data_IF_851303492212
#
_entry.id   IF_851303492212
#
_cell.length_a   1.000
_cell.length_b   1.000
_cell.length_c   1.000
_cell.angle_alpha   90.00
_cell.angle_beta   90.00
_cell.angle_gamma   90.00
#
_symmetry.space_group_name_H-M   'P 1'
#
loop_
_entity.id
_entity.type
_entity.pdbx_description
1 polymer ?
#
# COMPACT_ATOMS: atom_id res chain seq x y z
N UNK A 1 10.17 -8.51 11.19
CA UNK A 1 8.80 -8.27 10.81
C UNK A 1 8.27 -6.51 10.89
N UNK A 2 7.63 -6.35 10.21
CA UNK A 2 6.97 -5.49 9.85
C UNK A 2 5.84 -4.41 11.62
N UNK A 3 5.35 -5.41 11.90
CA UNK A 3 4.47 -5.11 12.94
C UNK A 3 5.43 -4.64 13.87
N UNK A 4 6.53 -5.34 14.08
CA UNK A 4 7.27 -5.16 15.83
C UNK A 4 8.53 -3.68 15.25
N UNK A 5 8.51 -3.68 13.84
CA UNK A 5 9.29 -2.13 13.37
C UNK A 5 8.23 -1.43 13.42
N UNK A 6 6.86 -1.23 12.99
CA UNK A 6 5.82 -0.38 13.88
C UNK A 6 6.12 0.04 14.73
N UNK A 7 5.45 -0.83 15.68
CA UNK A 7 6.16 -0.64 17.61
C UNK A 7 6.63 -0.15 17.66
N UNK A 8 8.35 -0.13 16.99
CA UNK A 8 9.57 0.24 18.45
C UNK A 8 9.51 1.40 17.77
N UNK A 9 9.21 1.59 16.68
CA UNK A 9 9.28 3.31 16.07
C UNK A 9 8.00 4.07 16.49
N UNK A 10 7.26 3.75 17.13
CA UNK A 10 5.98 4.25 17.87
C UNK A 10 7.00 4.62 19.36
N UNK A 11 7.39 3.51 20.11
CA UNK A 11 8.17 4.11 21.46
C UNK A 11 9.42 4.76 21.34
N UNK A 12 10.28 4.71 19.90
CA UNK A 12 11.16 5.88 19.38
C UNK A 12 10.48 7.41 19.43
N UNK A 13 9.64 7.24 18.60
CA UNK A 13 8.98 8.55 18.69
C UNK A 13 8.58 9.61 19.75
N UNK A 14 7.76 8.17 20.52
CA UNK A 14 7.41 8.96 22.13
C UNK A 14 8.66 9.31 22.71
N UNK A 15 9.47 8.52 23.03
CA UNK A 15 10.84 8.79 23.58
C UNK A 15 11.49 10.49 23.18
N UNK A 16 11.81 10.64 21.26
CA UNK A 16 11.95 11.20 20.64
C UNK A 16 11.40 12.93 20.84
N UNK A 17 9.38 12.53 21.33
CA UNK A 17 8.97 13.69 21.69
C UNK A 17 8.50 14.07 19.85
N UNK A 18 8.48 13.41 19.26
CA UNK A 18 8.10 13.43 17.87
C UNK A 18 6.44 13.43 17.67
N UNK A 19 6.09 14.58 18.17
CA UNK A 19 4.45 14.32 17.79
C UNK A 19 3.76 14.06 16.78
N UNK A 20 4.08 14.69 15.38
CA UNK A 20 3.32 14.31 13.91
C UNK A 20 3.78 12.78 13.87
N UNK A 21 4.86 12.51 13.58
CA UNK A 21 5.45 10.72 13.82
C UNK A 21 4.91 10.04 14.49
N UNK A 22 4.34 9.96 15.95
CA UNK A 22 3.71 9.40 16.64
C UNK A 22 2.42 9.29 16.39
N UNK A 23 1.68 10.23 16.40
CA UNK A 23 0.34 10.72 16.11
C UNK A 23 0.17 9.76 14.63
N UNK A 24 0.75 9.85 13.41
CA UNK A 24 0.83 9.24 12.71
C UNK A 24 0.77 7.35 12.74
N UNK A 25 1.91 7.40 13.31
CA UNK A 25 2.87 5.49 13.56
C UNK A 25 1.23 5.10 14.41
N UNK A 26 0.52 5.74 15.45
CA UNK A 26 -0.05 5.37 16.19
C UNK A 26 -2.24 5.09 15.47
N UNK A 27 -1.66 5.67 14.42
CA UNK A 27 -3.02 5.93 13.76
C UNK A 27 -2.78 4.49 12.91
N UNK A 28 -1.58 4.03 12.44
CA UNK A 28 -1.23 3.12 11.21
C UNK A 28 -1.07 1.45 12.12
N UNK A 29 -1.25 2.05 13.65
CA UNK A 29 -1.39 0.92 14.45
C UNK A 29 -2.70 -0.05 14.42
N UNK A 30 -4.00 1.25 14.74
CA UNK A 30 -4.99 1.22 14.79
C UNK A 30 -5.86 0.46 13.41
N UNK A 31 -5.63 1.34 12.38
CA UNK A 31 -6.04 0.58 10.99
C UNK A 31 -5.17 -0.51 10.92
N UNK A 32 -4.14 -1.33 11.00
CA UNK A 32 -3.79 -2.69 11.21
C UNK A 32 -4.61 -3.48 12.36
N UNK A 33 -5.17 -3.01 13.40
CA UNK A 33 -5.30 -4.08 14.36
C UNK A 33 -6.76 -3.96 13.83
N UNK A 34 -7.73 -2.84 13.33
CA UNK A 34 -8.55 -2.93 12.65
C UNK A 34 -9.05 -3.96 11.40
N UNK A 35 -7.60 -4.11 10.81
CA UNK A 35 -8.19 -4.77 9.58
C UNK A 35 -7.53 -6.32 9.89
N UNK A 36 -7.13 -6.69 10.98
CA UNK A 36 -6.79 -7.99 11.93
C UNK A 36 -7.81 -8.52 12.79
N UNK A 37 -8.72 -7.75 13.13
CA UNK A 37 -10.08 -7.96 13.60
C UNK A 37 -10.90 -8.17 12.89
N UNK A 38 -11.28 -7.88 11.92
CA UNK A 38 -11.80 -7.74 10.44
C UNK A 38 -11.64 -9.44 9.96
N UNK A 39 -10.44 -9.57 9.53
CA UNK A 39 -9.84 -10.70 9.16
C UNK A 39 -10.28 -11.77 9.91
N UNK A 40 -9.94 -11.91 11.05
CA UNK A 40 -10.33 -12.69 12.86
C UNK A 40 -11.92 -13.03 12.86
N UNK A 41 -13.11 -11.86 12.20
CA UNK A 41 -14.19 -12.43 12.54
C UNK A 41 -14.40 -12.71 11.22
N UNK A 42 -13.75 -12.85 9.84
CA UNK A 42 -14.07 -13.91 8.90
C UNK A 42 -13.47 -15.29 9.03
N UNK A 43 -12.53 -15.99 10.28
CA UNK A 43 -12.22 -17.00 9.90
C UNK A 43 -10.43 -17.17 9.59
N UNK A 44 -10.20 -15.59 9.42
CA UNK A 44 -8.75 -15.78 8.65
C UNK A 44 -7.45 -15.26 9.70
N UNK A 45 -6.53 -15.93 9.66
CA UNK A 45 -5.14 -15.58 10.38
C UNK A 45 -5.25 -14.21 10.25
N UNK A 46 -4.20 -13.53 11.32
CA UNK A 46 -3.48 -11.78 11.01
C UNK A 46 -3.29 -11.75 9.63
N UNK A 47 -3.33 -10.37 9.66
CA UNK A 47 -2.41 -10.11 8.21
C UNK A 47 -0.84 -10.01 7.85
N UNK A 48 -0.53 -10.90 7.23
CA UNK A 48 1.27 -11.03 6.39
C UNK A 48 1.42 -9.30 6.39
N UNK A 49 2.61 -10.01 6.01
CA UNK A 49 3.56 -8.59 5.81
C UNK A 49 3.38 -7.84 4.58
N UNK A 50 2.76 -8.73 3.53
CA UNK A 50 2.16 -8.71 2.14
C UNK A 50 1.10 -7.81 2.43
N UNK A 51 0.11 -8.09 3.45
CA UNK A 51 -1.05 -7.83 3.90
C UNK A 51 -1.35 -6.27 4.30
N UNK A 52 -0.39 -6.32 5.23
CA UNK A 52 0.44 -4.61 5.76
C UNK A 52 0.63 -4.34 5.11
N UNK A 53 1.74 -4.10 3.79
CA UNK A 53 2.12 -3.24 2.74
C UNK A 53 1.01 -3.05 1.94
N UNK A 54 -0.32 -3.56 1.92
CA UNK A 54 -1.41 -3.14 1.02
C UNK A 54 -2.17 -1.75 1.95
N UNK A 55 -1.91 -2.22 3.25
CA UNK A 55 -2.93 -0.86 3.96
C UNK A 55 -2.15 -0.16 4.44
N UNK A 56 -0.75 -0.23 4.34
CA UNK A 56 0.28 0.86 3.89
C UNK A 56 -0.19 1.71 2.91
N UNK A 57 -0.10 1.14 2.17
CA UNK A 57 0.11 2.01 0.66
C UNK A 57 -1.84 2.17 0.14
N UNK A 58 -2.79 1.81 0.63
CA UNK A 58 -3.70 2.12 0.55
C UNK A 58 -4.08 4.30 1.42
N UNK A 59 -3.26 3.91 2.92
CA UNK A 59 -3.22 4.51 3.68
C UNK A 59 -2.35 5.69 2.97
N UNK A 60 -1.47 5.77 2.18
CA UNK A 60 -0.70 6.71 1.81
C UNK A 60 -1.64 6.90 0.07
N UNK A 61 -2.64 6.13 -0.61
CA UNK A 61 -3.35 6.58 -1.44
C UNK A 61 -4.28 7.80 -0.72
N UNK A 62 -5.19 7.17 0.04
CA UNK A 62 -6.25 8.17 0.85
C UNK A 62 -5.64 9.71 0.87
N UNK A 63 -4.20 9.52 1.70
CA UNK A 63 -3.42 10.84 1.66
C UNK A 63 -3.46 11.83 0.71
N UNK A 64 -2.79 11.24 -0.21
CA UNK A 64 -2.59 11.67 -1.57
C UNK A 64 -3.79 12.39 -1.95
N UNK A 65 -5.11 12.21 -2.00
CA UNK A 65 -6.27 12.44 -2.56
C UNK A 65 -6.69 13.44 -1.80
N UNK A 66 -6.56 13.26 -0.35
CA UNK A 66 -6.50 14.45 0.57
C UNK A 66 -5.89 15.41 0.37
N UNK A 67 -4.93 15.60 -0.35
CA UNK A 67 -4.04 16.37 -0.36
C UNK A 67 -4.52 17.21 -1.58
N UNK A 68 -4.57 16.55 -2.69
CA UNK A 68 -5.36 17.28 -3.74
C UNK A 68 -6.87 18.00 -3.84
N UNK A 69 -7.49 17.76 -2.44
CA UNK A 69 -7.94 18.44 -2.54
C UNK A 69 -7.81 19.85 -1.81
N UNK A 70 -7.38 19.38 -0.50
CA UNK A 70 -7.01 20.74 0.63
C UNK A 70 -5.83 21.74 -0.79
N UNK A 71 -5.56 21.13 -1.84
CA UNK A 71 -4.81 21.89 -2.52
C UNK A 71 -5.39 22.80 -3.36
N UNK A 72 -6.21 22.27 -3.86
CA UNK A 72 -7.52 22.86 -4.69
C UNK A 72 -8.77 23.90 -3.80
N UNK A 73 -9.04 23.10 -2.57
CA UNK A 73 -9.64 24.22 -1.73
C UNK A 73 -8.82 25.32 -0.82
N UNK A 74 -7.38 25.58 -0.92
CA UNK A 74 -6.64 26.31 -1.17
C UNK A 74 -6.18 26.08 0.64
N UNK A 75 -6.25 24.78 1.48
CA UNK A 75 -6.03 25.01 2.75
C UNK A 75 -4.91 23.93 2.58
N UNK A 76 -3.77 25.01 2.02
CA UNK A 76 -2.06 24.58 2.40
C UNK A 76 -1.53 24.22 3.84
N UNK A 77 -2.00 24.19 4.85
CA UNK A 77 -1.60 23.81 6.14
C UNK A 77 -2.34 22.31 5.97
N UNK A 78 -3.25 21.94 5.73
CA UNK A 78 -3.79 20.73 5.79
C UNK A 78 -3.09 19.78 4.65
N UNK A 79 -2.94 20.46 3.57
CA UNK A 79 -2.07 19.51 2.54
C UNK A 79 -1.24 19.07 3.52
N UNK A 80 -0.28 20.01 3.31
CA UNK A 80 1.31 19.94 4.35
C UNK A 80 1.41 18.84 5.51
N UNK A 81 0.06 18.84 6.03
CA UNK A 81 -0.07 17.76 7.60
C UNK A 81 -0.14 16.53 7.13
N UNK A 82 -0.75 16.34 5.66
CA UNK A 82 -1.07 14.90 4.78
C UNK A 82 0.11 14.49 4.35
N UNK A 83 0.83 15.33 3.67
CA UNK A 83 2.06 14.92 3.34
C UNK A 83 3.09 14.78 4.13
N UNK A 84 3.19 15.12 5.34
CA UNK A 84 4.28 14.75 6.41
C UNK A 84 3.69 13.36 6.82
N UNK A 85 2.25 13.06 6.82
CA UNK A 85 2.37 11.38 7.26
C UNK A 85 2.34 10.81 6.32
N UNK A 86 2.24 11.14 4.77
CA UNK A 86 2.83 10.22 3.89
C UNK A 86 4.04 9.97 4.01
N UNK A 87 4.94 10.92 4.64
CA UNK A 87 6.46 10.76 4.53
C UNK A 87 6.67 9.76 5.59
N UNK A 88 5.45 9.77 6.66
CA UNK A 88 5.86 8.78 7.72
C UNK A 88 5.85 7.34 7.02
N UNK A 89 4.58 7.27 6.47
CA UNK A 89 3.99 5.73 6.20
C UNK A 89 5.13 5.22 4.77
N UNK A 90 5.65 5.79 4.20
CA UNK A 90 6.42 5.58 2.95
C UNK A 90 7.67 5.11 3.61
N UNK A 91 7.98 5.65 4.22
CA UNK A 91 9.21 4.87 5.24
C UNK A 91 9.33 3.47 5.27
N UNK A 92 8.46 2.64 5.78
CA UNK A 92 7.79 1.22 5.80
C UNK A 92 8.26 0.47 4.48
N UNK A 93 7.65 1.43 3.11
CA UNK A 93 7.04 0.76 2.24
C UNK A 93 8.48 0.24 1.12
N UNK A 94 8.82 -0.62 0.59
CA UNK A 94 9.48 -0.51 -0.44
C UNK A 94 9.40 0.58 -1.70
N UNK A 95 10.86 0.42 -2.42
CA UNK A 95 10.89 1.45 -3.35
C UNK A 95 9.51 1.51 -4.39
N UNK A 96 8.69 2.22 -4.95
CA UNK A 96 7.35 2.08 -5.15
C UNK A 96 8.03 2.23 -7.01
N UNK A 97 7.64 1.23 -7.53
CA UNK A 97 7.42 0.77 -9.30
C UNK A 97 6.85 2.35 -9.93
N UNK A 98 8.11 2.94 -10.99
CA UNK A 98 7.03 3.51 -11.88
C UNK A 98 6.27 3.01 -12.62
N UNK A 99 5.54 3.67 -13.67
CA UNK A 99 3.95 3.49 -14.12
C UNK A 99 4.92 2.38 -15.68
N UNK A 100 6.19 3.25 -15.76
CA UNK A 100 6.56 1.53 -16.86
C UNK A 100 7.21 0.63 -16.62
N UNK A 101 7.54 0.62 -15.68
CA UNK A 101 8.23 -0.65 -14.14
C UNK A 101 6.96 -1.47 -14.18
N UNK A 102 6.18 -0.94 -13.74
CA UNK A 102 4.58 -1.55 -13.82
C UNK A 102 3.99 -2.25 -14.87
N UNK A 103 4.15 -1.78 -15.89
CA UNK A 103 3.77 -2.21 -16.88
C UNK A 103 4.67 -3.56 -17.58
N UNK A 104 5.73 -3.39 -17.59
CA UNK A 104 7.09 -4.02 -18.03
C UNK A 104 6.75 -5.64 -16.98
N UNK A 105 6.80 -5.20 -15.78
CA UNK A 105 6.04 -6.21 -14.81
C UNK A 105 5.05 -7.10 -15.03
N UNK A 106 3.71 -6.57 -15.71
CA UNK A 106 2.43 -6.86 -15.87
C UNK A 106 3.39 -7.62 -17.52
N UNK A 107 3.30 -7.12 -18.49
CA UNK A 107 4.04 -8.51 -19.49
C UNK A 107 4.46 -9.30 -19.10
N UNK A 108 5.75 -8.87 -18.26
CA UNK A 108 6.61 -10.36 -17.91
C UNK A 108 5.52 -11.84 -17.02
N UNK A 109 4.74 -10.73 -16.35
CA UNK A 109 3.85 -12.15 -15.63
C UNK A 109 2.76 -12.76 -16.38
N UNK A 110 2.23 -11.90 -17.04
CA UNK A 110 1.54 -12.74 -18.73
C UNK A 110 2.60 -13.61 -19.36
N UNK A 111 3.51 -13.66 -19.92
CA UNK A 111 4.45 -14.27 -20.47
C UNK A 111 4.78 -15.40 -19.62
N UNK A 112 5.13 -15.18 -18.36
CA UNK A 112 5.66 -16.32 -17.43
C UNK A 112 4.83 -17.37 -17.12
N UNK A 113 3.14 -16.85 -16.60
CA UNK A 113 2.36 -17.27 -16.10
C UNK A 113 1.54 -18.01 -17.65
N UNK A 114 1.53 -17.50 -18.31
CA UNK A 114 1.05 -18.54 -20.30
C UNK A 114 0.07 -18.23 -19.74
N UNK A 115 -0.48 -17.16 -19.48
CA UNK A 115 -1.64 -16.53 -19.54
C UNK A 115 -2.42 -15.94 -21.22
N UNK A 116 -3.62 -16.85 -21.45
CA UNK A 116 -4.09 -16.58 -22.76
C UNK A 116 -5.64 -15.28 -22.67
N UNK A 117 -6.26 -15.43 -21.79
CA UNK A 117 -7.20 -14.94 -21.45
C UNK A 117 -7.78 -14.61 -20.06
N UNK A 118 -8.77 -13.96 -20.23
CA UNK A 118 -9.27 -13.06 -18.99
C UNK A 118 -9.61 -13.87 -17.67
N UNK A 119 -9.34 -15.65 -18.24
CA UNK A 119 -9.72 -16.67 -17.20
C UNK A 119 -8.72 -16.57 -16.86
N UNK A 120 -7.23 -16.20 -16.47
CA UNK A 120 -6.16 -16.26 -16.36
C UNK A 120 -5.77 -15.18 -15.75
N UNK A 121 -6.59 -14.24 -15.32
CA UNK A 121 -6.04 -12.61 -14.73
C UNK A 121 -5.90 -13.08 -13.23
N UNK A 122 -6.80 -13.79 -12.51
CA UNK A 122 -6.55 -13.85 -11.16
C UNK A 122 -4.96 -14.29 -11.16
N UNK A 123 -4.60 -15.58 -11.84
CA UNK A 123 -3.52 -16.18 -11.99
C UNK A 123 -2.16 -15.01 -12.38
N UNK A 124 -2.36 -14.33 -13.23
CA UNK A 124 -1.21 -12.99 -13.07
C UNK A 124 -1.40 -12.44 -12.18
N UNK A 125 -2.04 -12.05 -11.66
CA UNK A 125 -2.50 -10.77 -10.39
C UNK A 125 -1.64 -11.19 -9.25
N UNK A 126 -2.19 -12.77 -9.03
CA UNK A 126 -1.44 -13.54 -7.88
C UNK A 126 0.19 -13.54 -8.46
N UNK A 127 0.61 -14.08 -9.54
CA UNK A 127 2.30 -13.73 -9.63
C UNK A 127 2.58 -12.40 -8.87
N UNK A 128 2.04 -11.40 -9.88
CA UNK A 128 2.31 -10.14 -9.37
C UNK A 128 2.74 -10.08 -8.04
N UNK A 129 1.65 -10.06 -7.02
CA UNK A 129 1.71 -9.69 -5.68
C UNK A 129 2.62 -10.65 -4.92
N UNK A 130 2.74 -11.71 -5.29
CA UNK A 130 3.83 -12.25 -4.63
C UNK A 130 5.64 -11.96 -4.90
N UNK A 131 5.65 -10.99 -6.28
CA UNK A 131 6.65 -11.06 -6.43
C UNK A 131 7.40 -9.22 -6.19
N UNK A 132 5.98 -8.56 -6.19
CA UNK A 132 5.90 -6.90 -5.87
C UNK A 132 5.46 -6.32 -4.84
N UNK A 133 4.55 -7.44 -3.96
CA UNK A 133 3.98 -7.00 -2.58
C UNK A 133 4.38 -5.43 -2.03
N UNK A 134 4.05 -4.72 -2.04
CA UNK A 134 4.12 -3.32 -1.31
C UNK A 134 4.69 -2.16 -2.69
N UNK A 135 4.79 -2.99 -3.60
CA UNK A 135 5.83 -1.94 -4.66
C UNK A 135 4.77 -0.98 -5.92
N UNK A 136 4.02 -1.72 -5.94
CA UNK A 136 2.82 -1.52 -6.93
C UNK A 136 0.97 -1.56 -6.31
N UNK A 137 0.23 -0.58 -6.98
CA UNK A 137 -0.94 -0.26 -6.72
C UNK A 137 -1.34 -1.64 -7.48
N UNK A 138 -2.05 -2.68 -6.95
CA UNK A 138 -2.42 -3.72 -7.79
C UNK A 138 -4.13 -3.58 -8.53
N UNK A 139 -4.63 -2.28 -7.71
CA UNK A 139 -5.84 -1.65 -8.47
C UNK A 139 -5.40 -1.41 -9.82
N UNK A 140 -4.24 -0.59 -10.10
CA UNK A 140 -3.94 -0.45 -11.43
C UNK A 140 -3.49 -1.22 -11.97
N UNK A 141 -2.88 -2.27 -11.75
CA UNK A 141 -1.62 -3.20 -12.18
C UNK A 141 -2.89 -4.24 -12.51
N UNK A 142 -4.44 -4.55 -12.12
CA UNK A 142 -5.61 -5.44 -12.57
C UNK A 142 -5.71 -4.62 -13.50
N UNK A 143 -6.42 -3.01 -13.88
CA UNK A 143 -6.38 -2.66 -14.96
C UNK A 143 -5.53 -2.64 -16.63
N UNK A 144 -4.38 -2.88 -16.13
CA UNK A 144 -3.06 -3.51 -17.34
C UNK A 144 -3.16 -4.70 -17.60
N UNK A 145 -3.63 -5.44 -16.58
CA UNK A 145 -3.24 -7.25 -16.57
C UNK A 145 -4.33 -7.25 -17.65
N UNK A 146 -6.14 -6.71 -17.73
CA UNK A 146 -7.38 -7.00 -18.25
C UNK A 146 -6.68 -6.36 -19.64
N UNK A 147 -6.32 -5.43 -19.55
CA UNK A 147 -5.97 -4.33 -20.97
C UNK A 147 -4.83 -5.68 -21.56
N UNK A 148 -3.90 -6.40 -21.30
CA UNK A 148 -3.14 -7.19 -21.67
C UNK A 148 -3.92 -8.30 -22.44
N UNK A 149 -4.38 -8.98 -21.37
CA UNK A 149 -5.06 -10.32 -22.18
C UNK A 149 -6.57 -9.79 -22.87
N UNK A 150 -7.09 -8.83 -22.80
CA UNK A 150 -7.96 -8.43 -23.89
C UNK A 150 -8.03 -8.20 -25.50
N UNK A 151 -6.25 -7.28 -25.06
CA UNK A 151 -6.12 -6.54 -26.64
C UNK A 151 -5.28 -8.08 -27.19
#
# INVERSE_FOLDING_TARGET
>A
MLRDDINNAVKDAMRAKEERKLSTLRMVNSTIKNADIAARGEGKPPLSDADLLAVLQKMIKQRQESVELYDKGGRAELAAQEREEIAVISAYLPKQMSDDEVKAAVASAVTETGAAGMKDMGKVIAALKAKYAGQMDFGQASGLVKAALTG
#
